data_IF_602445622557
#
_entry.id   IF_602445622557
#
_cell.length_a   1.000
_cell.length_b   1.000
_cell.length_c   1.000
_cell.angle_alpha   90.00
_cell.angle_beta   90.00
_cell.angle_gamma   90.00
#
_symmetry.space_group_name_H-M   'P 1'
#
loop_
_entity.id
_entity.type
_entity.pdbx_description
1 polymer ?
#
# COMPACT_ATOMS: atom_id res chain seq x y z
N UNK A 1 15.70 -0.95 1.68
CA UNK A 1 15.94 -0.15 0.74
C UNK A 1 14.34 -0.07 0.05
N UNK A 2 13.39 1.05 -0.18
CA UNK A 2 12.08 0.77 -0.51
C UNK A 2 11.78 0.15 -1.53
N UNK A 3 10.44 -1.12 -1.47
CA UNK A 3 10.43 -1.55 -3.20
C UNK A 3 8.64 -1.46 -2.78
N UNK A 4 8.30 -1.34 -4.34
CA UNK A 4 7.10 -0.86 -4.71
C UNK A 4 6.32 -0.04 -4.19
N UNK A 5 6.51 1.41 -3.88
CA UNK A 5 5.90 2.51 -3.56
C UNK A 5 4.85 2.59 -4.10
N UNK A 6 4.10 3.13 -3.61
CA UNK A 6 2.48 3.09 -4.25
C UNK A 6 1.99 4.57 -3.36
N UNK A 7 1.08 5.74 -3.70
CA UNK A 7 0.96 6.99 -3.15
C UNK A 7 -0.60 6.71 -3.85
N UNK A 8 -1.52 7.41 -3.08
CA UNK A 8 -2.63 7.11 -3.88
C UNK A 8 -3.91 7.40 -2.83
N UNK A 9 -5.13 8.83 -3.15
CA UNK A 9 -5.72 9.28 -2.70
C UNK A 9 -7.23 8.25 -2.33
N UNK A 10 -7.71 8.59 -0.92
CA UNK A 10 -8.86 7.92 -0.64
C UNK A 10 -9.94 8.59 0.06
N UNK A 11 -11.05 8.83 -0.05
CA UNK A 11 -12.23 9.14 0.17
C UNK A 11 -11.98 9.35 1.90
N UNK A 12 -12.17 10.41 2.36
CA UNK A 12 -12.60 10.47 3.81
C UNK A 12 -14.21 10.23 4.12
N UNK A 13 -15.18 10.29 3.46
CA UNK A 13 -16.44 9.70 3.39
C UNK A 13 -17.01 8.66 2.63
N UNK A 14 -17.87 7.72 2.81
CA UNK A 14 -18.06 6.59 1.83
C UNK A 14 -17.07 5.71 1.53
N UNK A 15 -17.56 4.54 0.83
CA UNK A 15 -16.52 3.78 0.07
C UNK A 15 -16.19 3.41 -1.02
N UNK A 16 -16.45 4.55 -2.21
CA UNK A 16 -16.00 4.54 -3.30
C UNK A 16 -14.66 4.87 -3.17
N UNK A 17 -13.67 4.59 -4.50
CA UNK A 17 -12.64 5.25 -4.74
C UNK A 17 -12.28 6.40 -5.31
N UNK A 18 -11.42 6.75 -5.22
CA UNK A 18 -11.05 8.18 -5.83
C UNK A 18 -9.86 7.69 -6.99
N UNK A 19 -9.84 8.55 -8.23
CA UNK A 19 -8.87 9.01 -9.24
C UNK A 19 -7.52 9.50 -8.39
N UNK A 20 -6.27 9.16 -8.78
CA UNK A 20 -5.09 8.86 -8.48
C UNK A 20 -4.31 10.40 -8.22
N UNK A 21 -5.40 11.23 -9.09
CA UNK A 21 -4.94 12.85 -9.29
C UNK A 21 -5.62 13.23 -8.19
N UNK A 22 -6.77 13.10 -7.53
CA UNK A 22 -7.83 13.74 -6.92
C UNK A 22 -7.11 14.23 -5.42
N UNK A 23 -6.87 15.84 -5.87
CA UNK A 23 -5.69 16.29 -4.29
C UNK A 23 -6.63 17.68 -3.63
N UNK A 24 -7.95 16.91 -2.76
CA UNK A 24 -8.98 18.12 -2.29
C UNK A 24 -9.24 17.82 -0.59
N UNK A 25 -9.67 18.47 0.18
CA UNK A 25 -10.24 18.77 1.47
C UNK A 25 -11.04 17.39 1.69
N UNK A 26 -11.16 16.99 1.07
CA UNK A 26 -12.01 15.57 1.43
C UNK A 26 -11.34 13.99 1.00
N UNK A 27 -10.40 14.20 0.69
CA UNK A 27 -9.43 13.36 0.59
C UNK A 27 -8.20 12.86 1.67
N UNK A 28 -7.80 11.84 2.34
CA UNK A 28 -6.60 11.76 2.38
C UNK A 28 -5.37 10.67 1.56
N UNK A 29 -4.04 10.58 1.93
CA UNK A 29 -3.35 10.04 0.94
C UNK A 29 -3.02 8.66 1.71
N UNK A 30 -2.55 7.63 1.02
CA UNK A 30 -2.23 6.65 1.28
C UNK A 30 -0.48 6.23 0.98
N UNK A 31 0.38 6.58 1.88
CA UNK A 31 1.35 6.65 1.39
C UNK A 31 2.33 4.87 1.69
N UNK A 32 2.27 3.91 0.73
CA UNK A 32 2.57 2.44 0.76
C UNK A 32 3.54 2.08 0.66
N UNK A 33 4.92 1.37 1.09
CA UNK A 33 6.08 0.91 0.94
C UNK A 33 6.49 -0.28 1.81
N UNK A 34 7.00 -1.46 0.34
CA UNK A 34 7.56 -2.37 1.16
C UNK A 34 9.08 -2.32 1.49
N UNK A 35 9.47 -2.86 2.83
CA UNK A 35 10.66 -2.40 3.18
C UNK A 35 11.63 -3.99 3.80
N UNK A 36 12.47 -4.05 3.16
CA UNK A 36 13.04 -5.62 3.58
C UNK A 36 13.89 -5.27 5.19
N UNK A 37 12.71 -5.99 5.75
CA UNK A 37 13.12 -5.97 7.52
C UNK A 37 13.50 -7.46 7.44
N UNK A 38 14.65 -7.47 8.94
CA UNK A 38 15.08 -8.51 9.83
C UNK A 38 13.74 -9.37 10.42
N UNK A 39 12.30 -8.93 9.88
CA UNK A 39 11.46 -10.05 10.46
C UNK A 39 10.79 -10.43 8.95
N UNK A 40 11.69 -10.55 7.76
CA UNK A 40 10.67 -10.73 6.04
C UNK A 40 10.05 -9.51 5.83
N UNK A 41 9.71 -9.51 4.75
CA UNK A 41 9.61 -8.37 4.07
C UNK A 41 8.05 -8.07 4.00
N UNK A 42 7.69 -6.53 4.48
CA UNK A 42 6.59 -5.95 4.93
C UNK A 42 6.21 -5.00 4.47
N UNK A 43 5.06 -5.06 3.88
CA UNK A 43 4.28 -4.07 2.89
C UNK A 43 3.06 -3.36 4.30
N UNK A 44 4.21 -2.03 4.38
CA UNK A 44 3.16 -0.94 5.56
C UNK A 44 2.80 0.08 4.67
N UNK A 45 1.65 0.81 5.47
CA UNK A 45 1.21 1.95 5.16
C UNK A 45 0.97 2.81 6.20
N UNK A 46 0.91 3.94 5.56
CA UNK A 46 0.73 5.09 6.50
C UNK A 46 -0.24 6.27 5.83
N UNK A 47 -1.04 6.58 6.91
CA UNK A 47 -2.28 7.67 5.90
C UNK A 47 -1.63 9.27 6.16
N UNK A 48 -1.84 10.10 5.60
CA UNK A 48 -1.58 10.94 5.93
C UNK A 48 -2.35 12.45 4.67
N UNK A 49 -1.56 13.38 4.77
CA UNK A 49 -1.98 14.79 3.90
C UNK A 49 -0.72 15.37 3.14
N UNK A 50 -1.29 15.40 1.49
CA UNK A 50 -0.39 15.41 0.92
C UNK A 50 -0.72 16.90 0.20
N UNK A 51 0.60 17.76 0.17
CA UNK A 51 0.79 19.23 -0.40
C UNK A 51 0.74 19.52 -1.63
N UNK A 52 -0.01 19.40 -3.01
CA UNK A 52 0.64 20.01 -4.35
C UNK A 52 1.27 20.98 -4.48
N UNK A 53 1.30 22.22 -3.66
CA UNK A 53 1.87 23.04 -3.50
C UNK A 53 3.24 22.97 -3.09
N UNK A 54 3.39 22.96 -1.77
CA UNK A 54 4.81 22.36 -1.41
C UNK A 54 5.41 20.93 -1.79
N UNK A 55 4.47 19.89 -2.47
CA UNK A 55 5.13 18.62 -2.77
C UNK A 55 5.39 17.76 -1.22
N UNK A 56 4.86 17.79 -0.68
CA UNK A 56 5.10 17.55 0.75
C UNK A 56 3.68 16.65 1.46
N UNK A 57 4.18 15.17 1.48
CA UNK A 57 3.55 14.36 2.71
C UNK A 57 3.09 14.56 3.83
N UNK A 58 2.80 14.58 4.79
CA UNK A 58 2.76 14.58 6.15
C UNK A 58 1.97 13.45 6.43
N UNK A 59 2.70 12.02 7.13
CA UNK A 59 2.24 11.06 7.79
C UNK A 59 1.01 11.63 9.03
N UNK A 60 0.14 10.88 9.06
CA UNK A 60 -0.84 10.80 10.95
C UNK A 60 0.27 10.32 11.90
N UNK A 61 0.48 9.29 10.93
CA UNK A 61 1.78 8.66 12.34
C UNK A 61 3.13 8.76 11.10
N UNK A 62 4.06 8.06 11.93
CA UNK A 62 5.39 7.50 11.60
C UNK A 62 5.24 6.22 11.13
N UNK A 63 6.41 5.54 10.11
CA UNK A 63 6.78 4.29 10.19
C UNK A 63 7.68 3.53 11.34
N UNK A 64 7.03 2.81 12.01
CA UNK A 64 8.05 2.38 13.37
C UNK A 64 9.18 1.23 12.72
N UNK A 65 8.89 0.75 11.70
CA UNK A 65 9.33 -0.46 11.64
C UNK A 65 9.76 -1.26 12.18
N UNK A 66 8.39 -1.65 12.88
CA UNK A 66 8.10 -2.73 14.08
C UNK A 66 6.60 -3.29 13.69
N UNK A 67 6.32 -4.23 14.00
CA UNK A 67 4.89 -5.06 14.07
C UNK A 67 3.79 -4.07 14.22
N UNK A 68 4.25 -3.01 14.68
CA UNK A 68 2.91 -1.84 15.12
C UNK A 68 2.30 -1.36 13.79
N UNK A 69 3.50 -0.95 12.85
CA UNK A 69 3.17 -0.58 11.04
C UNK A 69 1.72 -1.36 10.65
N UNK A 70 1.12 -0.06 10.31
CA UNK A 70 -0.47 -1.09 9.29
C UNK A 70 0.14 -1.61 8.35
N UNK A 71 -0.51 -2.79 7.99
CA UNK A 71 -0.48 -3.46 6.76
C UNK A 71 -1.79 -3.77 6.15
N UNK A 72 -1.82 -4.22 4.97
CA UNK A 72 -2.57 -4.56 4.37
C UNK A 72 -3.27 -5.70 4.41
N UNK A 73 -2.12 -6.68 4.50
CA UNK A 73 -2.41 -8.25 4.88
C UNK A 73 -1.24 -8.66 5.97
N UNK A 74 -1.64 -9.43 7.19
CA UNK A 74 -0.83 -10.01 8.27
C UNK A 74 0.28 -11.45 7.34
N UNK A 75 -0.28 -11.92 6.25
CA UNK A 75 0.71 -13.36 5.78
C UNK A 75 1.31 -13.33 4.32
N UNK A 76 1.23 -13.88 3.75
CA UNK A 76 2.28 -13.96 2.63
C UNK A 76 2.10 -12.87 1.60
N UNK A 77 2.16 -11.83 1.59
CA UNK A 77 1.58 -10.87 0.69
C UNK A 77 2.40 -9.77 0.13
N UNK A 78 3.43 -9.66 -0.86
CA UNK A 78 4.40 -9.19 -1.53
C UNK A 78 4.17 -7.98 -2.97
N UNK A 79 5.16 -7.12 -3.23
CA UNK A 79 4.67 -6.22 -4.23
C UNK A 79 3.75 -5.52 -4.58
N UNK A 80 2.74 -5.29 -3.28
CA UNK A 80 1.70 -5.06 -3.91
C UNK A 80 1.57 -3.19 -4.22
N UNK A 81 0.15 -3.01 -5.49
CA UNK A 81 -0.16 -2.65 -6.33
C UNK A 81 -1.41 -1.94 -6.46
N UNK A 82 -1.51 -0.33 -6.22
CA UNK A 82 -3.24 -0.29 -6.48
C UNK A 82 -3.50 0.63 -7.56
N UNK A 83 -4.87 0.66 -8.24
CA UNK A 83 -5.17 1.49 -9.70
C UNK A 83 -6.60 1.51 -9.07
N UNK A 84 -6.81 2.81 -10.24
CA UNK A 84 -8.34 2.87 -9.97
C UNK A 84 -9.09 2.53 -11.03
N UNK A 85 -10.15 2.40 -10.72
CA UNK A 85 -11.40 1.35 -11.35
C UNK A 85 -12.69 2.32 -11.81
N UNK A 86 -12.35 3.51 -12.64
CA UNK A 86 -13.26 4.79 -12.80
C UNK A 86 -15.00 3.81 -13.12
N UNK A 87 -14.69 2.42 -13.59
CA UNK A 87 -16.05 2.12 -14.33
C UNK A 87 -16.83 1.61 -13.11
N UNK A 88 -16.34 1.44 -11.74
CA UNK A 88 -16.65 1.03 -10.62
C UNK A 88 -16.57 2.10 -9.36
N UNK A 89 -16.03 3.22 -9.70
CA UNK A 89 -15.77 3.68 -8.40
C UNK A 89 -14.92 3.35 -7.31
N UNK A 90 -14.01 2.34 -7.82
CA UNK A 90 -13.38 1.70 -6.78
C UNK A 90 -11.62 1.37 -6.77
N UNK A 91 -11.31 1.58 -5.97
CA UNK A 91 -9.70 0.95 -6.13
C UNK A 91 -9.15 -0.60 -5.56
N UNK A 92 -8.72 -1.14 -6.69
CA UNK A 92 -8.11 -2.64 -6.71
C UNK A 92 -7.26 -2.25 -6.19
N UNK A 93 -6.70 -3.60 -5.73
CA UNK A 93 -5.23 -3.44 -4.76
C UNK A 93 -4.86 -5.23 -5.55
N UNK A 94 -3.85 -5.15 -5.86
CA UNK A 94 -3.03 -6.49 -6.46
C UNK A 94 -1.78 -6.69 -5.87
N UNK A 95 -0.94 -7.85 -5.23
CA UNK A 95 -0.22 -8.19 -4.69
C UNK A 95 0.22 -10.05 -5.12
N UNK A 96 1.28 -10.23 -4.54
CA UNK A 96 1.94 -11.14 -4.80
C UNK A 96 1.81 -12.17 -3.85
N UNK A 97 0.80 -13.25 -3.70
CA UNK A 97 1.17 -14.56 -2.92
C UNK A 97 2.67 -15.00 -3.15
N UNK A 98 3.48 -15.52 -2.00
CA UNK A 98 4.56 -16.01 -2.61
C UNK A 98 4.57 -17.59 -2.08
N UNK A 99 5.01 -18.44 -2.77
CA UNK A 99 4.61 -19.86 -2.84
C UNK A 99 5.68 -20.18 -1.41
N UNK A 100 4.98 -21.29 -0.48
CA UNK A 100 5.89 -21.72 1.01
C UNK A 100 5.95 -22.78 0.47
N UNK A 101 5.90 -23.89 -0.57
CA UNK A 101 6.37 -24.94 -0.07
C UNK A 101 7.92 -25.29 -0.71
N UNK A 102 8.72 -26.24 -0.75
CA UNK A 102 9.95 -26.40 -1.11
C UNK A 102 10.52 -26.69 -2.68
N UNK A 103 11.37 -25.58 -2.91
CA UNK A 103 11.71 -26.07 -4.80
C UNK A 103 12.03 -27.81 -5.15
N UNK A 104 12.24 -28.62 -3.75
CA UNK A 104 11.93 -29.73 -4.23
C UNK A 104 10.97 -30.36 -4.92
N UNK A 105 9.73 -29.68 -3.91
CA UNK A 105 8.31 -30.05 -4.52
C UNK A 105 8.27 -29.54 -5.93
N UNK A 106 8.59 -28.33 -5.95
CA UNK A 106 8.43 -27.46 -7.79
C UNK A 106 8.81 -28.75 -8.86
N UNK A 107 9.85 -29.48 -8.75
CA UNK A 107 10.82 -30.35 -9.66
C UNK A 107 10.15 -31.68 -9.63
N UNK A 108 9.06 -32.18 -9.33
CA UNK A 108 7.39 -33.24 -9.52
C UNK A 108 6.37 -33.17 -10.07
N UNK A 109 6.63 -31.87 -10.75
CA UNK A 109 5.63 -31.43 -12.06
C UNK A 109 5.95 -31.97 -13.26
#
# INVERSE_FOLDING_TARGET
>A
MWECIDFSPVSITGKEGVDTSVNNASVRHVLKAGYEAKLGDKYCYVIGKYSSETKKFVADSEFTNTSADLRYDYGMFYASKTFFDSVKNRRINWGWVVETDSKEDQSQK
#
